data_IF_036619616168
#
_entry.id   IF_036619616168
#
_cell.length_a   1.000
_cell.length_b   1.000
_cell.length_c   1.000
_cell.angle_alpha   90.00
_cell.angle_beta   90.00
_cell.angle_gamma   90.00
#
_symmetry.space_group_name_H-M   'P 1'
#
loop_
_entity.id
_entity.type
_entity.pdbx_description
1 polymer ?
#
# COMPACT_ATOMS: atom_id res chain seq x y z
N UNK A 1 27.26 -15.58 -22.52
CA UNK A 1 26.47 -15.85 -21.63
C UNK A 1 26.84 -14.57 -20.72
N UNK A 2 25.81 -14.14 -19.96
CA UNK A 2 25.70 -13.01 -18.50
C UNK A 2 25.36 -12.85 -17.38
N UNK A 3 25.39 -12.60 -16.10
CA UNK A 3 24.88 -12.32 -15.26
C UNK A 3 24.80 -10.99 -14.72
N UNK A 4 23.98 -10.54 -13.75
CA UNK A 4 23.81 -9.47 -13.06
C UNK A 4 22.95 -9.80 -11.68
N UNK A 5 23.03 -8.89 -10.51
CA UNK A 5 22.58 -8.97 -9.25
C UNK A 5 22.02 -7.52 -9.03
N UNK A 6 20.59 -7.46 -8.99
CA UNK A 6 19.92 -5.89 -8.69
C UNK A 6 19.02 -6.09 -7.41
N UNK A 7 17.86 -5.48 -7.42
CA UNK A 7 17.17 -5.90 -6.55
C UNK A 7 15.86 -5.84 -6.97
N UNK A 8 15.14 -6.41 -6.20
CA UNK A 8 14.29 -7.77 -6.64
C UNK A 8 13.17 -6.34 -7.09
N UNK A 9 12.90 -5.51 -6.69
CA UNK A 9 11.76 -4.70 -7.07
C UNK A 9 11.33 -4.36 -8.09
N UNK A 10 11.92 -4.81 -8.79
CA UNK A 10 11.68 -4.24 -10.50
C UNK A 10 10.48 -5.33 -11.06
N UNK A 11 10.39 -6.28 -10.35
CA UNK A 11 9.35 -7.82 -10.32
C UNK A 11 8.09 -7.28 -10.26
N UNK A 12 8.03 -6.61 -9.50
CA UNK A 12 6.65 -5.67 -9.11
C UNK A 12 6.07 -4.19 -9.23
N UNK A 13 7.17 -3.47 -9.78
CA UNK A 13 6.58 -2.12 -9.93
C UNK A 13 6.34 -2.28 -11.57
N UNK A 14 5.80 -0.85 -11.49
CA UNK A 14 5.80 -0.40 -13.42
C UNK A 14 6.85 0.02 -13.74
N UNK A 15 7.88 0.91 -13.56
CA UNK A 15 8.87 1.43 -13.38
C UNK A 15 10.06 0.36 -14.04
N UNK A 16 9.85 -1.46 -13.56
CA UNK A 16 10.76 -2.34 -13.85
C UNK A 16 10.08 -3.00 -15.62
N UNK A 17 8.73 -2.39 -16.07
CA UNK A 17 8.37 -3.15 -17.41
C UNK A 17 9.26 -2.81 -18.56
N UNK A 18 10.20 -1.98 -18.37
CA UNK A 18 11.06 -1.97 -19.18
C UNK A 18 12.35 -2.76 -19.21
N UNK A 19 12.81 -3.24 -17.67
CA UNK A 19 13.99 -4.30 -18.00
C UNK A 19 13.04 -6.08 -17.87
N UNK A 20 11.69 -6.37 -17.46
CA UNK A 20 11.22 -7.52 -17.65
C UNK A 20 11.05 -7.18 -19.47
N UNK A 21 10.57 -6.55 -20.15
CA UNK A 21 10.75 -6.11 -21.80
C UNK A 21 12.28 -6.84 -22.11
N UNK A 22 12.99 -6.00 -21.46
CA UNK A 22 14.66 -5.87 -21.85
C UNK A 22 14.60 -7.67 -22.07
N UNK A 23 14.61 -8.25 -20.97
CA UNK A 23 14.73 -9.60 -20.35
C UNK A 23 13.99 -10.68 -21.66
N UNK A 24 12.74 -10.50 -22.27
CA UNK A 24 12.07 -11.38 -22.36
C UNK A 24 12.08 -11.27 -24.23
N UNK A 25 12.55 -9.53 -25.13
CA UNK A 25 12.96 -9.40 -26.18
C UNK A 25 13.96 -9.07 -26.65
N UNK A 26 15.10 -8.77 -25.82
CA UNK A 26 16.02 -8.17 -26.46
C UNK A 26 17.55 -8.87 -25.64
N UNK A 27 17.69 -8.85 -24.33
CA UNK A 27 18.92 -9.57 -23.79
C UNK A 27 18.68 -11.04 -23.78
N UNK A 28 17.32 -11.79 -23.78
CA UNK A 28 17.19 -13.43 -23.76
C UNK A 28 17.47 -13.78 -22.22
N UNK A 29 16.88 -13.36 -21.51
CA UNK A 29 16.99 -13.95 -20.09
C UNK A 29 16.62 -15.43 -19.67
N UNK A 30 17.62 -16.46 -19.45
CA UNK A 30 17.19 -17.61 -18.78
C UNK A 30 17.55 -18.37 -18.03
N UNK A 31 17.49 -17.57 -16.57
CA UNK A 31 16.71 -17.78 -14.92
C UNK A 31 17.10 -16.34 -14.46
N UNK A 32 16.22 -16.64 -13.67
CA UNK A 32 15.92 -15.62 -12.68
C UNK A 32 15.64 -16.27 -11.03
N UNK A 33 16.81 -15.97 -10.39
CA UNK A 33 16.83 -16.31 -8.86
C UNK A 33 16.85 -15.07 -7.88
N UNK A 34 15.75 -15.44 -7.20
CA UNK A 34 15.18 -14.34 -6.04
C UNK A 34 15.44 -14.79 -5.00
N UNK A 35 16.43 -14.24 -4.49
CA UNK A 35 16.59 -14.22 -2.85
C UNK A 35 14.99 -14.10 -1.65
N UNK A 36 15.08 -14.95 -0.71
CA UNK A 36 14.03 -14.68 0.54
C UNK A 36 14.47 -13.14 1.20
N UNK A 37 13.69 -12.63 1.44
CA UNK A 37 13.76 -11.07 2.09
C UNK A 37 14.66 -11.32 3.12
N UNK A 38 14.56 -12.34 3.99
CA UNK A 38 15.38 -13.04 4.92
C UNK A 38 16.95 -13.03 5.00
N UNK A 39 17.60 -13.15 3.32
CA UNK A 39 18.64 -13.67 3.17
C UNK A 39 19.63 -12.05 2.57
N UNK A 40 20.62 -12.07 3.21
CA UNK A 40 20.99 -10.59 3.04
C UNK A 40 22.24 -11.28 2.35
N UNK A 41 21.77 -10.63 0.89
CA UNK A 41 22.65 -10.99 0.03
C UNK A 41 23.81 -9.39 -0.43
N UNK A 42 23.51 -8.15 0.40
CA UNK A 42 24.36 -7.04 0.61
C UNK A 42 24.59 -6.37 1.62
N UNK A 43 25.65 -6.95 2.56
CA UNK A 43 25.65 -6.10 4.05
C UNK A 43 25.33 -5.27 4.53
N UNK A 44 24.84 -4.72 5.60
CA UNK A 44 24.57 -3.60 5.87
C UNK A 44 23.54 -2.65 4.70
N UNK A 45 22.71 -3.28 3.92
CA UNK A 45 21.66 -3.05 2.90
C UNK A 45 20.46 -3.61 3.09
N UNK A 46 18.94 -2.93 3.52
CA UNK A 46 17.85 -3.62 3.23
C UNK A 46 17.26 -3.52 1.79
N UNK A 47 17.73 -4.53 0.79
CA UNK A 47 16.91 -4.60 -0.42
C UNK A 47 16.75 -6.39 -0.14
N UNK A 48 16.07 -6.74 -1.03
CA UNK A 48 15.71 -8.30 -1.86
C UNK A 48 16.37 -8.08 -3.03
N UNK A 49 16.73 -9.23 -3.40
CA UNK A 49 18.04 -9.37 -4.41
C UNK A 49 17.61 -10.71 -5.56
N UNK A 50 17.60 -10.06 -6.61
CA UNK A 50 17.58 -11.01 -8.01
C UNK A 50 18.93 -11.26 -8.57
N UNK A 51 18.97 -11.98 -8.81
CA UNK A 51 20.34 -12.44 -9.61
C UNK A 51 19.47 -13.13 -11.32
N UNK A 52 19.76 -12.30 -12.37
CA UNK A 52 19.31 -12.67 -13.59
C UNK A 52 20.46 -13.46 -14.36
N UNK A 53 20.46 -14.52 -14.84
CA UNK A 53 21.18 -15.13 -15.78
C UNK A 53 20.71 -14.37 -17.48
N UNK A 54 21.33 -14.03 -18.46
CA UNK A 54 20.82 -14.19 -20.09
C UNK A 54 22.11 -14.90 -21.01
N UNK A 55 21.07 -14.80 -22.13
CA UNK A 55 21.97 -14.79 -23.20
C UNK A 55 21.59 -14.20 -24.36
N UNK A 56 22.15 -13.34 -24.93
CA UNK A 56 22.11 -12.16 -25.78
C UNK A 56 21.51 -13.03 -26.77
N UNK A 57 20.29 -12.68 -27.59
CA UNK A 57 19.36 -13.29 -28.91
C UNK A 57 18.40 -14.01 -28.21
N UNK A 58 18.61 -14.73 -27.32
CA UNK A 58 17.82 -15.93 -27.13
C UNK A 58 16.55 -16.08 -26.44
N UNK A 59 15.31 -16.01 -27.12
CA UNK A 59 14.25 -16.44 -27.61
C UNK A 59 12.88 -16.91 -27.43
N UNK A 60 13.74 -18.45 -27.38
CA UNK A 60 13.07 -19.68 -27.60
C UNK A 60 13.01 -20.62 -26.00
N UNK A 61 14.18 -20.52 -25.74
CA UNK A 61 14.19 -21.36 -24.63
C UNK A 61 13.24 -20.99 -23.27
N UNK A 62 12.57 -21.65 -22.34
CA UNK A 62 11.48 -21.25 -20.78
C UNK A 62 12.70 -20.55 -20.05
N UNK A 63 12.64 -19.49 -19.16
CA UNK A 63 13.40 -18.75 -18.25
C UNK A 63 13.01 -19.51 -17.12
N UNK A 64 14.21 -20.45 -16.55
CA UNK A 64 14.07 -20.90 -15.31
C UNK A 64 14.20 -19.75 -13.93
N UNK A 65 12.99 -20.04 -13.32
CA UNK A 65 12.62 -19.20 -12.02
C UNK A 65 12.98 -19.90 -10.72
N UNK A 66 13.49 -19.70 -9.96
CA UNK A 66 13.85 -20.26 -8.70
C UNK A 66 13.40 -19.28 -7.21
N UNK A 67 12.65 -19.11 -6.21
CA UNK A 67 12.68 -19.23 -5.14
C UNK A 67 13.70 -19.23 -4.36
N UNK A 68 14.96 -18.63 -3.55
CA UNK A 68 16.01 -18.90 -2.72
C UNK A 68 15.93 -19.03 -0.85
N UNK A 69 15.80 -19.55 -0.01
CA UNK A 69 15.77 -19.21 1.02
C UNK A 69 16.88 -19.15 1.44
N UNK A 70 18.28 -19.55 1.19
CA UNK A 70 19.26 -19.54 1.57
C UNK A 70 20.68 -19.79 0.65
N UNK A 71 21.70 -18.69 0.57
CA UNK A 71 23.00 -18.39 -0.24
C UNK A 71 23.67 -19.80 -0.88
N UNK A 72 23.72 -21.00 -0.26
CA UNK A 72 24.03 -21.89 -0.67
C UNK A 72 23.37 -22.54 -1.31
N UNK A 73 22.39 -22.51 -1.51
CA UNK A 73 21.42 -23.21 -2.75
C UNK A 73 21.00 -22.35 -3.95
N UNK A 74 22.30 -21.33 -4.31
CA UNK A 74 22.49 -20.67 -5.66
C UNK A 74 23.85 -21.13 -6.45
N UNK A 75 24.07 -22.58 -5.63
CA UNK A 75 25.29 -23.54 -6.61
C UNK A 75 25.06 -24.16 -7.88
N UNK A 76 25.42 -23.02 -8.76
CA UNK A 76 25.45 -23.14 -10.08
C UNK A 76 24.14 -22.37 -10.79
N UNK A 77 22.84 -21.94 -10.41
CA UNK A 77 22.55 -21.42 -10.55
C UNK A 77 21.47 -22.34 -11.87
N UNK A 78 21.10 -23.62 -11.76
CA UNK A 78 20.80 -24.34 -12.70
C UNK A 78 19.23 -25.09 -12.27
N UNK A 79 19.42 -25.21 -10.85
CA UNK A 79 17.65 -25.50 -10.63
C UNK A 79 16.84 -24.70 -10.61
N UNK A 80 15.44 -24.55 -10.62
CA UNK A 80 14.18 -23.78 -10.67
C UNK A 80 13.02 -24.80 -11.71
N UNK A 81 11.68 -23.76 -11.48
CA UNK A 81 10.95 -24.15 -12.43
C UNK A 81 11.18 -23.37 -14.24
N UNK A 82 11.03 -24.05 -15.21
CA UNK A 82 11.18 -23.66 -16.02
C UNK A 82 9.72 -23.35 -16.80
N UNK A 83 9.50 -21.60 -17.22
CA UNK A 83 8.44 -20.53 -16.94
C UNK A 83 8.52 -20.56 -18.56
N UNK A 84 7.39 -21.09 -19.06
CA UNK A 84 7.15 -20.29 -20.82
C UNK A 84 7.45 -18.69 -20.54
N UNK A 85 7.72 -17.97 -22.14
CA UNK A 85 8.08 -16.68 -21.62
C UNK A 85 6.63 -15.91 -21.75
N UNK A 86 5.80 -16.63 -22.61
CA UNK A 86 4.10 -16.22 -22.88
C UNK A 86 3.65 -15.97 -21.23
N UNK A 87 3.96 -17.05 -20.55
CA UNK A 87 3.35 -17.23 -19.06
C UNK A 87 4.42 -15.85 -18.52
N UNK A 88 5.32 -15.24 -18.58
CA UNK A 88 5.92 -14.16 -17.65
C UNK A 88 5.74 -12.96 -18.62
N UNK A 89 5.25 -12.85 -19.74
CA UNK A 89 4.54 -11.97 -21.13
C UNK A 89 3.32 -11.12 -20.24
N UNK A 90 2.55 -12.47 -20.15
CA UNK A 90 1.31 -12.46 -19.55
C UNK A 90 0.70 -11.65 -18.07
N UNK A 91 2.18 -12.00 -17.17
CA UNK A 91 1.92 -11.78 -15.76
C UNK A 91 2.33 -10.47 -15.21
N UNK A 92 1.42 -9.79 -15.05
CA UNK A 92 1.20 -8.28 -14.27
C UNK A 92 2.35 -8.27 -13.86
N UNK A 93 3.33 -8.75 -12.83
CA UNK A 93 4.44 -9.04 -11.64
C UNK A 93 4.94 -10.44 -11.91
N UNK A 94 6.18 -10.23 -11.51
CA UNK A 94 6.46 -11.59 -11.55
C UNK A 94 7.45 -12.39 -10.50
N UNK A 95 6.72 -11.45 -9.16
CA UNK A 95 6.95 -12.05 -7.76
C UNK A 95 5.80 -13.36 -7.99
N UNK A 96 4.58 -13.23 -8.59
CA UNK A 96 3.55 -14.42 -8.53
C UNK A 96 3.95 -15.30 -9.24
N UNK A 97 5.05 -15.29 -9.74
CA UNK A 97 5.73 -16.93 -10.66
C UNK A 97 6.61 -17.58 -9.97
N UNK A 98 6.94 -16.44 -9.09
CA UNK A 98 8.47 -16.96 -8.59
C UNK A 98 8.13 -17.14 -7.00
N UNK A 99 6.92 -16.66 -6.69
CA UNK A 99 6.28 -17.17 -5.39
C UNK A 99 4.79 -17.69 -5.74
N UNK A 100 4.20 -18.59 -6.18
CA UNK A 100 2.90 -18.47 -6.94
C UNK A 100 2.22 -18.61 -5.39
N UNK A 101 1.04 -17.36 -5.41
CA UNK A 101 -0.24 -17.87 -4.21
C UNK A 101 -0.91 -18.91 -4.24
N UNK A 102 -1.22 -19.49 -3.16
CA UNK A 102 -2.00 -20.49 -2.62
C UNK A 102 -3.63 -20.56 -3.96
N UNK A 103 -3.81 -21.93 -4.86
CA UNK A 103 -4.59 -22.16 -6.05
C UNK A 103 -6.13 -21.29 -5.14
N UNK A 104 -7.32 -20.65 -5.70
CA UNK A 104 -8.26 -19.89 -5.09
C UNK A 104 -9.27 -21.15 -4.76
N UNK A 105 -10.11 -21.28 -3.85
CA UNK A 105 -10.54 -22.23 -3.66
C UNK A 105 -12.08 -21.79 -3.82
N UNK A 106 -12.73 -23.09 -5.01
CA UNK A 106 -14.00 -22.76 -5.61
C UNK A 106 -15.39 -21.57 -4.34
N UNK A 107 -15.43 -20.48 -5.28
CA UNK A 107 -16.31 -19.80 -4.95
C UNK A 107 -15.76 -18.01 -4.29
N UNK A 108 -14.41 -18.40 -3.88
CA UNK A 108 -13.77 -17.50 -3.65
C UNK A 108 -14.22 -16.57 -4.45
N UNK A 109 -14.05 -14.72 -4.40
CA UNK A 109 -14.28 -13.13 -5.07
C UNK A 109 -12.97 -12.82 -4.42
N UNK A 110 -12.19 -11.22 -5.59
CA UNK A 110 -11.54 -10.85 -5.23
C UNK A 110 -12.31 -9.65 -4.57
N UNK A 111 -11.39 -9.24 -3.43
CA UNK A 111 -12.15 -7.87 -2.12
C UNK A 111 -12.22 -6.44 -3.34
N UNK A 112 -11.78 -6.05 -4.18
CA UNK A 112 -11.84 -5.93 -5.14
C UNK A 112 -13.36 -5.54 -6.10
N UNK A 113 -13.63 -6.80 -6.07
CA UNK A 113 -15.22 -6.76 -6.62
C UNK A 113 -16.29 -6.38 -5.78
N UNK A 114 -16.06 -6.17 -4.25
CA UNK A 114 -16.81 -5.72 -3.20
C UNK A 114 -16.72 -4.19 -2.65
N UNK A 115 -15.36 -4.09 -2.89
CA UNK A 115 -14.38 -2.40 -2.33
C UNK A 115 -13.87 -1.59 -3.08
N UNK A 116 -13.70 -0.39 -3.18
CA UNK A 116 -12.71 -0.08 -3.94
C UNK A 116 -11.67 0.58 -2.72
N UNK A 117 -10.22 0.09 -2.91
CA UNK A 117 -9.35 0.91 -2.08
C UNK A 117 -8.93 2.20 -2.29
N UNK A 118 -8.81 2.74 -1.35
CA UNK A 118 -7.79 4.08 -1.56
C UNK A 118 -6.82 4.35 -0.80
N UNK A 119 -5.68 4.91 -1.19
CA UNK A 119 -4.72 5.52 -0.08
C UNK A 119 -5.25 6.70 0.52
N UNK A 120 -5.25 6.89 1.88
CA UNK A 120 -5.37 7.68 2.91
C UNK A 120 -4.65 9.14 2.17
N UNK A 121 -4.75 10.57 2.39
CA UNK A 121 -4.42 11.42 1.74
C UNK A 121 -3.32 12.03 2.36
N UNK A 122 -2.06 12.69 1.75
CA UNK A 122 -1.56 13.07 1.47
C UNK A 122 -1.30 14.29 2.01
N UNK A 123 -1.04 15.18 3.15
CA UNK A 123 -0.43 16.63 3.69
C UNK A 123 0.22 16.98 2.91
N UNK A 124 1.59 16.91 2.75
CA UNK A 124 2.47 17.73 2.33
C UNK A 124 3.73 18.17 3.40
N UNK A 125 2.62 18.28 4.11
CA UNK A 125 3.60 19.17 5.44
C UNK A 125 2.47 18.33 7.26
N UNK A 126 3.20 17.43 7.59
CA UNK A 126 2.58 17.03 8.87
C UNK A 126 2.70 17.60 9.86
N UNK A 127 3.58 18.78 10.03
CA UNK A 127 3.77 19.24 11.23
C UNK A 127 3.05 20.65 11.83
N UNK A 128 2.92 21.13 9.80
CA UNK A 128 1.81 21.90 10.09
C UNK A 128 -0.07 21.74 9.72
N UNK A 129 -0.32 20.41 9.14
CA UNK A 129 -1.89 20.13 9.33
C UNK A 129 -2.17 19.20 10.07
N UNK A 130 -1.53 18.15 11.06
CA UNK A 130 -1.91 17.75 12.14
C UNK A 130 -1.66 18.76 12.90
N UNK A 131 -2.65 19.07 13.68
CA UNK A 131 -2.61 20.41 14.92
C UNK A 131 -1.99 20.02 16.06
N UNK A 132 -1.83 21.00 16.61
CA UNK A 132 -0.91 21.01 17.99
C UNK A 132 -1.03 22.38 18.42
N UNK A 133 -0.61 22.72 19.24
CA UNK A 133 -0.73 24.35 19.90
C UNK A 133 -0.77 25.72 18.70
N UNK A 134 -0.17 25.38 17.29
CA UNK A 134 -0.26 26.44 16.35
C UNK A 134 -1.87 26.64 15.52
N UNK A 135 -2.90 25.44 16.21
CA UNK A 135 -4.23 25.39 15.56
C UNK A 135 -4.79 25.30 16.51
N UNK A 136 -4.50 25.85 17.76
CA UNK A 136 -5.41 26.04 18.96
C UNK A 136 -6.86 26.84 18.70
N UNK A 137 -6.79 28.20 17.94
CA UNK A 137 -7.30 29.33 17.95
C UNK A 137 -8.30 28.66 16.43
N UNK A 138 -7.75 27.97 15.56
CA UNK A 138 -8.65 27.58 14.28
C UNK A 138 -10.09 26.85 15.12
N UNK A 139 -10.84 27.11 13.94
CA UNK A 139 -12.71 26.24 14.53
C UNK A 139 -12.49 24.59 14.79
N UNK A 140 -13.24 24.44 15.30
CA UNK A 140 -13.10 22.67 15.88
C UNK A 140 -13.82 22.12 14.50
N UNK A 141 -14.58 22.94 13.83
CA UNK A 141 -15.20 21.94 12.37
C UNK A 141 -14.05 21.94 11.64
N UNK A 142 -12.47 22.33 11.66
CA UNK A 142 -11.59 22.37 10.52
C UNK A 142 -11.22 21.20 11.38
N UNK A 143 -10.92 20.50 12.64
CA UNK A 143 -10.18 19.92 12.99
C UNK A 143 -10.94 18.72 13.12
N UNK A 144 -10.05 17.60 11.86
CA UNK A 144 -10.67 16.60 11.51
C UNK A 144 -10.37 15.13 12.57
N UNK A 145 -11.12 14.29 13.06
CA UNK A 145 -10.23 13.13 13.79
C UNK A 145 -9.80 12.20 12.51
N UNK A 146 -8.26 11.98 12.89
CA UNK A 146 -7.72 11.31 12.05
C UNK A 146 -6.77 10.60 12.17
N UNK A 147 -6.39 8.99 11.34
CA UNK A 147 -5.73 8.01 11.99
C UNK A 147 -4.37 8.74 10.98
N UNK A 148 -3.40 9.30 12.06
CA UNK A 148 -1.93 9.87 11.53
C UNK A 148 -1.11 8.72 12.13
N UNK A 149 -1.01 7.69 12.37
CA UNK A 149 -0.05 6.60 12.26
C UNK A 149 -0.73 5.00 12.69
N UNK A 150 -0.17 4.48 11.92
CA UNK A 150 -0.35 3.07 11.74
C UNK A 150 -0.84 2.58 13.57
N UNK A 151 -0.18 2.96 14.35
CA UNK A 151 -0.05 2.29 15.54
C UNK A 151 -1.75 2.41 16.10
N UNK A 152 -2.32 3.58 15.65
CA UNK A 152 -3.54 4.05 16.07
C UNK A 152 -4.40 2.60 15.60
N UNK A 153 -4.78 1.92 14.34
CA UNK A 153 -5.26 0.45 14.13
C UNK A 153 -4.48 -0.51 14.92
N UNK A 154 -3.57 -0.71 14.53
CA UNK A 154 -2.92 -1.55 15.71
C UNK A 154 -3.36 -1.70 16.85
N UNK A 155 -3.57 -0.65 17.53
CA UNK A 155 -4.20 -1.27 19.04
C UNK A 155 -5.82 -0.78 19.10
N UNK A 156 -6.24 -0.29 17.66
CA UNK A 156 -7.92 -0.90 17.75
C UNK A 156 -8.08 -2.00 17.97
N UNK A 157 -7.48 -2.92 17.04
CA UNK A 157 -7.70 -3.89 15.98
C UNK A 157 -8.56 -4.24 15.61
N UNK A 158 -9.64 -4.64 15.64
CA UNK A 158 -10.77 -4.96 14.83
C UNK A 158 -11.79 -4.03 14.65
N UNK A 159 -11.57 -2.92 15.49
CA UNK A 159 -12.55 -2.18 15.56
C UNK A 159 -12.47 -1.04 16.56
N UNK A 160 -12.41 0.35 15.50
CA UNK A 160 -11.80 1.55 15.99
C UNK A 160 -13.12 2.62 16.23
N UNK A 161 -13.63 2.52 18.00
CA UNK A 161 -14.85 2.82 18.50
C UNK A 161 -14.69 4.27 19.02
N UNK A 162 -13.33 4.71 19.68
CA UNK A 162 -13.47 6.27 19.41
C UNK A 162 -12.36 6.83 19.26
N UNK A 163 -13.02 7.86 18.19
CA UNK A 163 -11.99 8.93 18.36
C UNK A 163 -11.22 10.24 19.28
N UNK A 164 -10.85 9.76 20.18
CA UNK A 164 -10.73 10.80 21.32
C UNK A 164 -9.37 10.75 21.52
N UNK A 165 -8.63 9.55 21.58
CA UNK A 165 -7.26 9.45 21.00
C UNK A 165 -6.66 9.96 19.70
N UNK A 166 -7.66 9.92 18.68
CA UNK A 166 -6.56 10.15 17.89
C UNK A 166 -6.49 12.15 17.80
N UNK A 167 -5.06 12.01 16.54
CA UNK A 167 -4.66 13.47 16.16
C UNK A 167 -5.99 14.30 15.72
N UNK A 168 -6.26 15.00 15.53
CA UNK A 168 -6.88 16.26 14.74
C UNK A 168 -5.86 16.33 13.17
N UNK A 169 -6.55 16.33 11.60
CA UNK A 169 -5.97 16.74 10.54
C UNK A 169 -6.35 17.95 10.70
N UNK A 170 -6.00 19.45 10.08
CA UNK A 170 -6.91 20.77 9.51
C UNK A 170 -7.13 20.32 7.89
N UNK A 171 -8.48 20.61 8.01
CA UNK A 171 -9.00 19.95 6.85
C UNK A 171 -9.71 21.22 6.65
N UNK A 172 -9.19 22.03 5.33
CA UNK A 172 -9.82 23.82 5.12
C UNK A 172 -10.42 23.61 3.38
N UNK A 173 -11.71 23.66 2.96
CA UNK A 173 -12.13 24.02 1.90
C UNK A 173 -11.23 24.78 1.48
N UNK A 174 -11.06 24.29 -0.16
CA UNK A 174 -10.59 25.19 -1.24
C UNK A 174 -11.38 26.60 -0.95
N UNK A 175 -12.71 26.99 -1.05
CA UNK A 175 -13.30 28.05 -1.03
C UNK A 175 -13.80 28.30 0.66
N UNK A 176 -13.47 29.69 0.88
CA UNK A 176 -13.28 29.80 2.82
C UNK A 176 -15.04 30.74 2.67
N UNK A 177 -15.89 30.93 1.72
CA UNK A 177 -16.73 32.07 1.91
C UNK A 177 -18.00 31.37 2.80
N UNK A 178 -18.16 29.72 3.40
CA UNK A 178 -18.72 29.62 4.38
C UNK A 178 -18.03 29.32 6.18
N UNK A 179 -17.21 30.35 6.21
CA UNK A 179 -16.63 31.02 7.52
C UNK A 179 -17.37 32.53 8.13
N UNK A 180 -17.34 32.61 9.23
CA UNK A 180 -17.88 33.73 10.11
C UNK A 180 -16.75 35.03 9.58
N UNK A 181 -16.49 36.00 9.89
CA UNK A 181 -15.42 36.95 9.68
C UNK A 181 -14.44 36.70 10.89
N UNK A 182 -14.84 36.26 11.80
CA UNK A 182 -13.91 36.10 13.29
C UNK A 182 -13.43 35.20 12.98
N UNK A 183 -13.80 33.38 12.01
CA UNK A 183 -13.49 32.53 12.01
C UNK A 183 -12.43 32.92 10.82
N UNK A 184 -12.97 33.44 9.37
CA UNK A 184 -11.96 34.26 8.17
C UNK A 184 -10.16 34.67 9.34
N UNK A 185 -10.58 35.53 10.11
CA UNK A 185 -9.48 36.21 10.66
C UNK A 185 -8.37 34.69 11.16
N UNK A 186 -9.16 34.23 12.02
CA UNK A 186 -8.24 33.09 12.84
C UNK A 186 -7.64 32.16 11.54
N UNK A 187 -8.14 31.57 10.52
CA UNK A 187 -7.89 31.19 9.37
C UNK A 187 -7.20 31.94 8.95
N UNK A 188 -7.22 32.95 8.31
CA UNK A 188 -6.09 33.43 7.48
C UNK A 188 -4.91 33.29 8.23
N UNK A 189 -4.83 34.17 9.85
CA UNK A 189 -3.95 33.83 10.66
C UNK A 189 -3.09 32.80 10.70
N UNK A 190 -3.83 31.54 10.28
CA UNK A 190 -3.15 30.46 10.45
C UNK A 190 -2.54 30.03 9.24
N UNK A 191 -2.77 30.39 8.12
CA UNK A 191 -2.75 30.33 6.60
C UNK A 191 -1.01 31.20 6.19
N UNK A 192 -1.12 32.20 6.84
CA UNK A 192 -0.26 33.27 7.19
C UNK A 192 1.29 32.37 7.54
N UNK A 193 0.95 32.14 8.58
CA UNK A 193 1.62 31.52 9.67
C UNK A 193 2.18 30.04 8.75
N UNK A 194 1.57 29.06 8.38
CA UNK A 194 1.76 28.74 7.76
C UNK A 194 2.54 27.88 6.14
N UNK A 195 2.37 29.60 5.65
CA UNK A 195 3.15 29.98 4.66
C UNK A 195 4.59 30.12 4.69
N UNK A 196 4.80 31.05 6.12
CA UNK A 196 6.24 31.06 6.38
C UNK A 196 6.92 30.10 7.01
N UNK A 197 6.17 28.79 7.25
CA UNK A 197 6.86 27.48 7.38
C UNK A 197 6.80 26.82 6.37
N UNK A 198 6.60 27.23 4.89
CA UNK A 198 6.77 26.52 3.73
C UNK A 198 5.64 25.48 3.37
N UNK A 199 4.70 25.66 3.74
CA UNK A 199 3.45 25.12 3.72
C UNK A 199 3.24 25.18 1.57
N UNK A 200 3.33 26.11 1.47
CA UNK A 200 2.91 26.21 0.01
C UNK A 200 4.11 25.46 -0.87
N UNK A 201 5.25 25.58 -0.59
CA UNK A 201 6.15 24.94 -1.49
C UNK A 201 6.42 23.36 -0.86
N UNK A 202 5.77 22.33 -0.36
CA UNK A 202 5.76 21.21 -0.57
C UNK A 202 5.07 20.42 -2.07
N UNK A 203 5.70 20.14 -2.82
CA UNK A 203 5.47 18.65 -4.17
C UNK A 203 3.93 19.44 -3.92
N UNK A 204 3.27 18.52 -3.10
CA UNK A 204 1.59 18.14 -2.87
C UNK A 204 1.18 19.12 -3.06
N UNK A 205 1.58 20.49 -1.93
CA UNK A 205 0.50 21.88 -1.88
C UNK A 205 1.02 22.61 -3.40
N UNK A 206 1.59 22.30 -3.79
CA UNK A 206 2.12 22.97 -5.40
C UNK A 206 1.22 22.86 -6.09
N UNK A 207 0.38 21.38 -6.62
CA UNK A 207 -0.10 20.76 -7.51
C UNK A 207 -2.02 20.90 -6.94
N UNK A 208 -1.96 21.37 -5.78
CA UNK A 208 -3.46 21.51 -5.32
C UNK A 208 -4.09 22.85 -5.92
N UNK A 209 -5.27 22.63 -6.22
CA UNK A 209 -5.95 24.02 -6.33
C UNK A 209 -6.09 25.31 -5.65
N UNK A 210 -5.67 24.89 -4.53
CA UNK A 210 -5.81 25.71 -3.12
C UNK A 210 -4.80 25.35 -2.46
N UNK A 211 -3.70 25.65 -2.02
CA UNK A 211 -2.23 24.65 -1.72
C UNK A 211 -2.84 24.80 -0.01
N UNK A 212 -3.41 25.31 0.45
CA UNK A 212 -3.95 25.02 2.02
C UNK A 212 -5.26 23.75 1.77
N UNK A 213 -5.84 23.42 1.11
CA UNK A 213 -6.76 22.26 1.34
C UNK A 213 -6.39 20.84 1.28
N UNK A 214 -6.22 20.23 1.97
CA UNK A 214 -5.81 18.94 2.45
C UNK A 214 -6.77 17.88 1.87
N UNK A 215 -8.05 17.95 1.43
CA UNK A 215 -8.58 17.54 0.79
C UNK A 215 -8.91 15.98 1.41
N UNK A 216 -9.43 15.91 2.87
CA UNK A 216 -8.98 14.41 3.33
C UNK A 216 -10.69 14.04 2.85
N UNK A 217 -10.42 12.74 2.37
CA UNK A 217 -11.56 11.62 2.17
C UNK A 217 -12.43 11.67 2.86
N UNK A 218 -13.86 10.89 2.48
CA UNK A 218 -15.00 10.97 3.50
C UNK A 218 -14.60 9.62 4.21
N UNK A 219 -15.06 9.88 5.71
CA UNK A 219 -14.47 8.47 6.25
C UNK A 219 -14.73 6.98 5.65
N UNK A 220 -13.50 6.04 5.97
CA UNK A 220 -13.75 5.13 5.42
C UNK A 220 -14.13 3.88 5.90
N UNK A 221 -15.49 2.92 5.58
CA UNK A 221 -15.88 2.00 6.67
C UNK A 221 -15.12 1.06 7.24
N UNK A 222 -14.35 0.59 6.53
CA UNK A 222 -12.83 -0.22 6.97
C UNK A 222 -11.64 0.62 6.37
N UNK A 223 -10.51 0.69 7.64
CA UNK A 223 -9.48 1.21 7.69
C UNK A 223 -8.39 -0.11 7.58
N UNK A 224 -7.17 0.19 6.90
CA UNK A 224 -6.39 -0.78 6.47
C UNK A 224 -4.59 -0.21 6.91
N UNK A 225 -3.77 -0.81 7.52
CA UNK A 225 -2.23 -0.52 7.47
C UNK A 225 -1.95 -0.78 6.45
N UNK A 226 -0.80 -0.50 5.94
CA UNK A 226 -0.60 -0.34 4.31
C UNK A 226 0.69 -1.22 4.98
N UNK A 227 1.94 -0.88 5.22
CA UNK A 227 3.40 -1.34 5.48
C UNK A 227 3.29 -1.56 6.69
N UNK A 228 4.06 -2.83 6.91
CA UNK A 228 4.51 -3.45 8.29
C UNK A 228 5.24 -4.75 8.12
N UNK A 229 5.81 -5.38 9.51
CA UNK A 229 6.86 -6.39 9.46
C UNK A 229 5.23 -7.67 9.99
N UNK A 230 4.33 -7.30 9.60
CA UNK A 230 3.17 -8.06 10.12
C UNK A 230 2.16 -7.87 9.16
N UNK A 231 1.21 -9.12 9.10
CA UNK A 231 -0.31 -8.91 8.12
C UNK A 231 -0.73 -7.56 8.60
N UNK A 232 -1.41 -6.75 7.49
CA UNK A 232 -2.33 -5.75 7.40
C UNK A 232 -3.31 -5.92 8.73
N UNK A 233 -3.46 -5.03 9.58
CA UNK A 233 -4.76 -4.47 10.44
C UNK A 233 -5.69 -4.14 9.34
N UNK A 234 -6.88 -4.56 9.77
CA UNK A 234 -7.81 -4.41 9.20
C UNK A 234 -8.68 -4.25 10.32
N UNK A 235 -9.21 -2.90 10.29
CA UNK A 235 -9.77 -2.26 10.92
C UNK A 235 -11.75 -1.64 10.66
N UNK A 236 -12.54 -2.03 11.53
CA UNK A 236 -13.62 -1.19 11.60
C UNK A 236 -13.78 0.18 11.91
N UNK A 237 -14.17 1.01 11.19
CA UNK A 237 -14.14 2.60 11.70
C UNK A 237 -15.62 3.06 12.21
N UNK A 238 -15.82 2.89 13.55
CA UNK A 238 -16.83 3.45 14.24
C UNK A 238 -17.07 4.60 14.79
N UNK A 239 -16.05 5.25 14.37
CA UNK A 239 -16.05 6.77 15.27
C UNK A 239 -15.96 7.39 13.94
N UNK A 240 -16.09 7.30 12.95
CA UNK A 240 -16.07 8.55 11.53
C UNK A 240 -14.79 8.95 11.47
N UNK A 241 -13.70 8.33 11.72
CA UNK A 241 -12.12 8.43 11.47
C UNK A 241 -11.75 8.69 10.01
N UNK A 242 -11.32 9.97 9.87
CA UNK A 242 -10.43 9.99 8.38
C UNK A 242 -9.29 9.44 8.41
N UNK A 243 -8.39 9.48 7.65
CA UNK A 243 -7.34 9.34 7.54
C UNK A 243 -6.33 9.32 6.60
N UNK A 244 -5.10 9.63 7.12
CA UNK A 244 -3.64 10.38 5.95
C UNK A 244 -2.76 8.63 5.16
N UNK A 245 -2.12 9.38 4.56
CA UNK A 245 -1.15 8.18 3.94
C UNK A 245 -0.48 7.21 4.83
N UNK A 246 -0.83 6.88 6.03
CA UNK A 246 -0.83 5.43 6.71
C UNK A 246 -1.05 4.28 6.66
N UNK A 247 -2.45 4.80 5.69
CA UNK A 247 -3.50 3.53 6.36
C UNK A 247 -4.30 3.76 4.80
N UNK A 248 -5.06 2.61 4.02
CA UNK A 248 -5.63 2.51 3.18
C UNK A 248 -7.25 2.55 3.68
N UNK A 249 -8.54 3.21 3.03
CA UNK A 249 -9.17 3.03 3.10
C UNK A 249 -10.42 2.23 1.78
N UNK A 250 -11.19 1.68 2.97
CA UNK A 250 -11.89 -0.02 2.04
C UNK A 250 -13.66 0.98 2.13
N UNK A 251 -13.89 0.96 0.62
CA UNK A 251 -15.38 1.98 0.49
C UNK A 251 -16.25 0.72 -0.15
N UNK A 252 -17.34 0.03 0.01
CA UNK A 252 -18.18 -0.28 -0.29
C UNK A 252 -18.67 -0.07 -2.15
N UNK A 253 -19.17 -0.75 -2.63
CA UNK A 253 -19.19 -0.28 -3.88
C UNK A 253 -20.98 -0.19 -4.18
N UNK A 254 -20.93 -0.86 -2.98
CA UNK A 254 -22.59 -1.77 -3.26
C UNK A 254 -22.87 -1.45 -2.03
N UNK A 255 -24.08 -0.88 -1.25
CA UNK A 255 -24.25 -0.67 0.38
C UNK A 255 -24.58 -2.51 0.84
N UNK A 256 -23.56 -2.52 1.61
CA UNK A 256 -23.50 -4.71 2.23
C UNK A 256 -24.77 -4.07 3.30
N UNK A 257 -25.31 -5.30 4.03
CA UNK A 257 -26.01 -5.85 4.86
C UNK A 257 -25.04 -5.77 6.31
N UNK A 258 -26.32 -5.32 7.14
CA UNK A 258 -25.52 -5.45 8.80
C UNK A 258 -25.09 -6.75 9.35
N UNK A 259 -23.61 -6.22 9.88
CA UNK A 259 -22.57 -7.27 10.22
C UNK A 259 -21.64 -7.97 9.44
N UNK A 260 -21.41 -8.12 8.28
CA UNK A 260 -21.02 -8.28 6.87
C UNK A 260 -19.75 -7.95 7.05
N UNK A 261 -19.64 -6.21 7.21
CA UNK A 261 -18.31 -5.61 7.03
C UNK A 261 -17.62 -6.06 8.64
N UNK A 262 -18.56 -6.35 9.29
CA UNK A 262 -17.63 -7.12 10.72
C UNK A 262 -16.69 -8.48 10.32
N UNK A 263 -18.00 -9.32 9.96
CA UNK A 263 -17.46 -10.38 9.86
C UNK A 263 -16.14 -11.06 8.56
N UNK A 264 -16.02 -9.89 7.59
CA UNK A 264 -15.15 -9.80 6.80
C UNK A 264 -14.12 -9.57 7.66
N UNK A 265 -13.93 -7.92 8.28
CA UNK A 265 -12.75 -7.50 8.98
C UNK A 265 -11.78 -8.79 9.94
N UNK A 266 -13.00 -9.32 10.69
CA UNK A 266 -12.50 -10.93 11.53
C UNK A 266 -12.05 -11.48 10.45
N UNK A 267 -12.57 -12.07 9.35
CA UNK A 267 -11.97 -13.07 8.47
C UNK A 267 -10.82 -12.76 7.57
N UNK A 268 -10.61 -11.11 7.80
CA UNK A 268 -9.40 -11.12 6.95
C UNK A 268 -7.89 -10.94 7.81
N UNK A 269 -8.79 -10.37 9.36
CA UNK A 269 -7.77 -10.33 10.31
C UNK A 269 -6.86 -11.75 10.93
N UNK A 270 -7.40 -12.74 10.14
CA UNK A 270 -7.63 -13.85 10.76
C UNK A 270 -6.72 -14.77 9.40
N UNK A 271 -6.82 -14.87 8.37
CA UNK A 271 -7.04 -15.45 7.38
C UNK A 271 -5.66 -14.69 6.00
N UNK A 272 -5.19 -13.19 6.01
CA UNK A 272 -4.78 -12.79 5.27
C UNK A 272 -3.12 -12.56 6.12
N UNK A 273 -1.41 -13.36 4.80
CA UNK A 273 -0.66 -13.60 5.88
C UNK A 273 0.32 -12.60 4.81
N UNK A 274 1.56 -12.28 5.48
CA UNK A 274 2.46 -11.36 4.58
C UNK A 274 2.66 -11.50 3.36
N UNK A 275 2.72 -12.96 3.16
CA UNK A 275 3.00 -13.28 1.51
C UNK A 275 2.10 -12.68 0.24
N UNK A 276 0.88 -12.35 1.00
CA UNK A 276 -0.18 -11.44 -0.11
C UNK A 276 0.09 -10.19 -0.27
N UNK A 277 1.63 -9.73 0.03
CA UNK A 277 2.29 -8.45 -0.42
C UNK A 277 3.34 -8.09 -1.24
N UNK A 278 3.63 -6.71 -1.48
CA UNK A 278 5.31 -7.13 -1.57
C UNK A 278 5.79 -6.95 -0.19
N UNK A 279 6.82 -7.97 -0.26
CA UNK A 279 8.02 -7.87 0.89
C UNK A 279 9.09 -7.37 0.20
N UNK A 280 9.72 -6.76 1.15
CA UNK A 280 10.90 -5.48 1.26
C UNK A 280 11.97 -6.30 2.37
N UNK A 281 12.74 -6.54 1.83
CA UNK A 281 14.17 -6.39 2.98
C UNK A 281 13.88 -6.53 4.10
N UNK A 282 14.16 -7.49 5.07
CA UNK A 282 14.42 -7.37 6.82
C UNK A 282 12.23 -7.56 7.07
N UNK A 283 11.59 -7.94 5.85
CA UNK A 283 10.42 -8.85 6.59
C UNK A 283 9.15 -7.54 6.22
N UNK A 284 10.01 -6.30 6.21
CA UNK A 284 8.62 -5.06 5.83
C UNK A 284 7.55 -5.55 4.36
N UNK A 285 6.56 -6.00 4.51
CA UNK A 285 5.34 -5.73 3.51
C UNK A 285 4.65 -4.68 3.55
N UNK A 286 4.35 -4.31 2.11
CA UNK A 286 4.00 -3.34 1.49
C UNK A 286 2.64 -3.85 0.81
N UNK A 287 1.10 -3.32 1.25
CA UNK A 287 -0.10 -3.75 0.79
C UNK A 287 -0.34 -2.56 -0.16
N UNK A 288 0.04 -2.28 -1.72
CA UNK A 288 -1.26 -1.14 -2.27
C UNK A 288 -2.19 -1.00 -2.46
N UNK A 289 -3.13 -0.28 -2.87
CA UNK A 289 -4.78 -0.31 -3.07
C UNK A 289 -5.06 -1.59 -3.67
N UNK A 290 -4.76 -1.80 -4.80
CA UNK A 290 -4.82 -2.90 -5.85
C UNK A 290 -4.16 -4.49 -5.29
N UNK A 291 -3.28 -4.28 -4.23
CA UNK A 291 -3.01 -5.68 -3.46
C UNK A 291 -4.11 -5.76 -2.68
N UNK A 292 -4.78 -5.23 -2.04
CA UNK A 292 -5.61 -5.63 -1.18
C UNK A 292 -7.01 -5.68 -1.74
N UNK A 293 -7.18 -4.91 -2.97
CA UNK A 293 -8.51 -5.16 -4.18
C UNK A 293 -8.40 -6.64 -4.41
N UNK A 294 -7.28 -7.24 -4.52
CA UNK A 294 -6.90 -8.69 -5.20
C UNK A 294 -7.09 -9.51 -3.71
N UNK A 295 -7.06 -9.00 -2.54
CA UNK A 295 -7.25 -10.24 -1.70
C UNK A 295 -8.14 -11.31 -2.01
N UNK A 296 -8.21 -13.09 -2.06
CA UNK A 296 -8.63 -13.84 -2.04
C UNK A 296 -10.07 -13.71 -1.00
N UNK A 297 -11.51 -13.31 -0.91
CA UNK A 297 -12.20 -13.30 0.58
C UNK A 297 -13.60 -14.71 -0.02
N UNK A 298 -13.99 -15.23 1.19
CA UNK A 298 -15.30 -16.08 0.59
C UNK A 298 -16.36 -15.09 0.05
N UNK A 299 -17.08 -15.65 -0.44
CA UNK A 299 -18.47 -15.35 -1.06
C UNK A 299 -19.25 -14.49 0.04
N UNK A 300 -19.99 -13.47 -0.09
CA UNK A 300 -20.86 -12.91 0.84
C UNK A 300 -21.60 -14.22 1.04
N UNK A 301 -22.34 -14.78 0.47
CA UNK A 301 -23.25 -15.95 0.91
C UNK A 301 -22.70 -16.47 2.26
N UNK A 302 -21.55 -16.73 2.03
CA UNK A 302 -20.62 -17.82 2.99
C UNK A 302 -20.31 -16.93 4.20
N UNK A 303 -19.62 -15.71 3.99
CA UNK A 303 -19.72 -14.97 5.35
C UNK A 303 -20.92 -14.71 6.46
N UNK A 304 -22.03 -14.60 5.82
CA UNK A 304 -23.25 -14.26 6.21
C UNK A 304 -23.65 -15.77 7.13
N UNK A 305 -23.60 -17.00 6.96
CA UNK A 305 -23.46 -18.07 7.39
C UNK A 305 -22.48 -18.07 8.98
#
# INVERSE_FOLDING_TARGET
MGAFITSAEWMDVNYGSALRRLLLEELGGIALHVLEPTVEAFPGTATTAAITCFRVGEMDEPVRVRDVGELEQLNGLTKGAEIPRERLQAAPRWSIIVRPSEPAMAGDIELGELFRVHRGQVTGANDIWIAGEHAKDLPERVKLPTVTKAKDLILAGAQLQSAEALRRVIDLPAELDDFTKEECCRINAFLSWAKLNGADQSYIAQHRKAWWSVGLKAPAPILCTYMARRPPQFTLNACDARHINVAHGLYPREPLADGVMARLVTWLNKNINTGSGRTYAGGLTKFEPKEIERLRIPSLETLLT
#
